data_IF_461001916106
#
_entry.id   IF_461001916106
#
_cell.length_a   1.000
_cell.length_b   1.000
_cell.length_c   1.000
_cell.angle_alpha   90.00
_cell.angle_beta   90.00
_cell.angle_gamma   90.00
#
_symmetry.space_group_name_H-M   'P 1'
#
loop_
_entity.id
_entity.type
_entity.pdbx_description
1 polymer ?
#
# COMPACT_ATOMS: atom_id res chain seq x y z
N UNK A 1 -5.92 -10.04 -2.11
CA UNK A 1 -4.86 -10.61 -3.31
C UNK A 1 -4.57 -10.05 -4.15
N UNK A 2 -5.49 -8.72 -4.84
CA UNK A 2 -4.64 -7.66 -5.89
C UNK A 2 -4.19 -6.33 -5.79
N UNK A 3 -3.99 -6.26 -4.59
CA UNK A 3 -2.76 -5.04 -4.42
C UNK A 3 -1.18 -5.97 -4.08
N UNK A 4 -0.95 -7.20 -3.86
CA UNK A 4 0.20 -8.33 -3.94
C UNK A 4 0.64 -8.37 -5.56
N UNK A 5 -0.14 -8.81 -6.16
CA UNK A 5 -0.31 -9.24 -7.62
C UNK A 5 0.11 -7.84 -8.49
N UNK A 6 -0.23 -6.38 -8.23
CA UNK A 6 0.02 -5.21 -8.71
C UNK A 6 1.19 -5.18 -8.68
N UNK A 7 1.50 -4.60 -7.17
CA UNK A 7 3.28 -4.75 -6.53
C UNK A 7 3.94 -5.57 -7.13
N UNK A 8 3.91 -6.69 -7.24
CA UNK A 8 4.89 -8.09 -8.07
C UNK A 8 4.86 -7.65 -9.40
N UNK A 9 3.83 -7.29 -10.01
CA UNK A 9 3.80 -7.25 -11.59
C UNK A 9 4.60 -5.62 -12.41
N UNK A 10 4.54 -5.18 -11.09
CA UNK A 10 4.77 -3.60 -11.28
C UNK A 10 6.11 -3.53 -10.67
N UNK A 11 6.99 -4.40 -10.57
CA UNK A 11 8.23 -4.80 -9.18
C UNK A 11 8.30 -3.17 -8.47
N UNK A 12 7.38 -3.13 -7.76
CA UNK A 12 7.37 -1.40 -7.10
C UNK A 12 8.12 -1.85 -5.76
N UNK A 13 9.23 -1.19 -5.73
CA UNK A 13 10.08 -0.91 -4.17
C UNK A 13 8.63 -0.66 -2.81
N UNK A 14 8.16 -1.71 -2.20
CA UNK A 14 7.42 -1.85 -1.05
C UNK A 14 8.04 -2.49 0.13
N UNK A 15 7.87 -2.10 1.13
CA UNK A 15 8.02 -2.55 2.09
C UNK A 15 6.85 -3.05 2.89
N UNK A 16 6.33 -4.57 3.08
CA UNK A 16 5.41 -4.83 3.69
C UNK A 16 5.48 -4.96 5.18
N UNK A 17 4.21 -4.24 5.67
CA UNK A 17 4.29 -4.88 7.60
C UNK A 17 3.47 -5.31 7.37
N UNK A 18 3.83 -6.03 9.01
CA UNK A 18 2.84 -6.78 9.15
C UNK A 18 1.62 -6.49 10.54
N UNK A 19 0.93 -6.55 10.52
CA UNK A 19 0.00 -6.11 11.67
C UNK A 19 0.19 -6.55 12.84
N UNK A 20 -0.02 -7.99 12.32
CA UNK A 20 -0.20 -8.93 13.87
C UNK A 20 1.08 -8.69 14.82
N UNK A 21 2.26 -7.62 14.29
CA UNK A 21 3.21 -7.44 15.24
C UNK A 21 2.44 -6.11 16.00
N UNK A 22 2.26 -6.11 17.17
CA UNK A 22 1.20 -4.59 17.93
C UNK A 22 1.90 -3.44 17.28
N UNK A 23 3.15 -3.02 17.28
CA UNK A 23 3.42 -1.60 16.85
C UNK A 23 3.05 -1.11 15.44
N UNK A 24 3.10 -2.43 14.08
CA UNK A 24 2.27 -2.03 13.03
C UNK A 24 0.41 -1.79 13.25
N UNK A 25 0.42 -2.29 14.11
CA UNK A 25 -1.31 -2.88 14.23
C UNK A 25 -1.81 -0.71 14.79
N UNK A 26 -0.56 -0.69 15.65
CA UNK A 26 -1.18 1.00 16.76
C UNK A 26 -0.75 1.91 15.74
N UNK A 27 0.16 1.68 14.83
CA UNK A 27 0.41 2.69 13.72
C UNK A 27 -0.87 3.02 12.43
N UNK A 28 -1.18 1.57 12.46
CA UNK A 28 -2.28 1.39 11.10
C UNK A 28 -3.52 2.22 11.86
N UNK A 29 -3.73 1.71 13.20
CA UNK A 29 -5.12 2.48 14.19
C UNK A 29 -4.90 4.23 13.82
N UNK A 30 -3.61 4.55 14.54
CA UNK A 30 -3.48 5.79 14.87
C UNK A 30 -3.22 6.77 14.22
N UNK A 31 -2.45 6.43 12.95
CA UNK A 31 -2.37 7.15 11.42
C UNK A 31 -3.14 7.05 10.42
N UNK A 32 -3.55 5.71 10.27
CA UNK A 32 -4.70 5.61 9.36
C UNK A 32 -6.16 5.20 9.64
N UNK A 33 -6.55 5.71 10.94
CA UNK A 33 -8.21 5.91 11.75
C UNK A 33 -8.55 4.74 11.99
N UNK A 34 -8.36 3.41 11.49
CA UNK A 34 -9.37 2.26 11.15
C UNK A 34 -8.30 1.05 11.23
N UNK A 35 -8.87 -0.44 11.72
CA UNK A 35 -8.21 -1.67 12.01
C UNK A 35 -8.65 -2.02 10.48
N UNK A 36 -8.49 -1.65 9.37
CA UNK A 36 -8.54 -1.84 7.96
C UNK A 36 -7.40 -2.27 6.94
N UNK A 37 -7.24 -3.51 6.29
CA UNK A 37 -6.47 -3.84 5.15
C UNK A 37 -7.17 -4.13 3.94
N UNK A 38 -6.56 -4.01 2.91
CA UNK A 38 -5.01 -3.56 2.92
C UNK A 38 -4.65 -2.14 3.13
N UNK A 39 -3.71 -1.67 3.51
CA UNK A 39 -3.44 -0.29 3.75
C UNK A 39 -2.35 0.42 3.06
N UNK A 40 -2.11 1.39 2.49
CA UNK A 40 -0.86 1.45 1.49
C UNK A 40 -0.24 2.76 2.41
N UNK A 41 0.81 3.05 2.77
CA UNK A 41 1.61 4.51 3.40
C UNK A 41 2.33 5.27 2.27
N UNK A 42 2.17 6.64 1.78
CA UNK A 42 2.51 6.73 1.17
C UNK A 42 3.16 8.42 1.77
N UNK A 43 3.92 8.41 2.08
CA UNK A 43 4.70 9.57 2.87
C UNK A 43 3.89 10.27 4.06
N UNK A 44 4.02 9.31 4.96
CA UNK A 44 3.12 8.83 6.18
C UNK A 44 1.71 8.99 6.27
N UNK A 45 1.51 8.97 4.63
CA UNK A 45 -0.46 9.24 4.18
C UNK A 45 -0.92 8.16 4.26
N UNK A 46 -2.11 7.77 4.64
CA UNK A 46 -2.58 6.38 4.62
C UNK A 46 -3.87 6.39 3.41
N UNK A 47 -3.76 5.19 2.52
CA UNK A 47 -4.56 5.37 1.54
C UNK A 47 -5.35 3.85 0.97
N UNK A 48 -6.75 3.60 1.73
CA UNK A 48 -7.52 2.50 1.57
C UNK A 48 -8.19 2.52 0.16
N UNK A 49 -8.92 1.25 0.28
CA UNK A 49 -9.01 0.95 -0.93
C UNK A 49 -8.33 0.05 -1.91
N UNK A 50 -8.21 -1.06 -1.87
CA UNK A 50 -7.73 -1.76 -2.47
C UNK A 50 -7.76 -1.86 -4.07
N UNK A 51 -8.75 -1.15 -4.68
CA UNK A 51 -8.78 -0.50 -5.99
C UNK A 51 -8.06 0.80 -6.49
N UNK A 52 -7.71 1.51 -5.19
CA UNK A 52 -7.66 3.17 -5.25
C UNK A 52 -5.69 2.89 -5.05
N UNK A 53 -5.62 1.89 -4.10
CA UNK A 53 -3.76 1.28 -4.54
C UNK A 53 -3.46 1.30 -5.36
N UNK A 54 -3.99 0.07 -6.16
CA UNK A 54 -3.81 -0.34 -7.25
C UNK A 54 -3.34 0.58 -8.41
N UNK A 55 -4.41 1.40 -8.54
CA UNK A 55 -4.52 2.34 -10.05
C UNK A 55 -3.41 3.47 -9.42
N UNK A 56 -3.01 3.98 -7.88
CA UNK A 56 -1.94 4.80 -7.34
C UNK A 56 -0.53 4.06 -7.89
N UNK A 57 -0.53 2.20 -7.68
CA UNK A 57 0.75 2.24 -8.45
C UNK A 57 0.79 1.59 -9.53
N UNK A 58 -0.62 1.26 -10.42
CA UNK A 58 0.00 1.45 -11.59
C UNK A 58 0.42 3.07 -12.36
N UNK A 59 -0.06 4.12 -12.09
CA UNK A 59 0.37 5.35 -12.27
C UNK A 59 1.99 5.68 -11.95
N UNK A 60 1.91 5.08 -11.10
CA UNK A 60 3.52 5.59 -10.24
C UNK A 60 4.35 4.95 -10.58
N UNK A 61 4.64 3.69 -11.17
CA UNK A 61 5.30 2.62 -11.74
C UNK A 61 5.08 1.99 -12.49
N UNK A 62 4.04 2.54 -13.95
CA UNK A 62 3.93 1.57 -15.24
C UNK A 62 4.89 3.09 -15.99
N UNK A 63 4.12 4.46 -15.69
CA UNK A 63 4.80 5.20 -16.70
C UNK A 63 6.40 5.56 -16.12
N UNK A 64 6.88 4.46 -15.29
CA UNK A 64 8.31 4.24 -15.46
C UNK A 64 8.84 3.53 -16.54
N UNK A 65 7.93 2.86 -17.57
CA UNK A 65 8.29 1.87 -18.13
C UNK A 65 8.11 2.55 -20.12
N UNK A 66 7.45 3.95 -20.12
CA UNK A 66 7.81 4.71 -21.61
C UNK A 66 8.32 5.45 -21.65
N UNK A 67 9.51 5.73 -20.48
CA UNK A 67 10.56 6.86 -21.07
C UNK A 67 11.84 6.19 -20.76
#
# INVERSE_FOLDING_TARGET
MKVRRAVRRLKADVVYRNILWPPNMMRLIRDGGMYQIPCLFIDDKPMYESDDIVRFLESRFQAEKEG
#
